data_IF_861216766804
#
_entry.id   IF_861216766804
#
_cell.length_a   1.000
_cell.length_b   1.000
_cell.length_c   1.000
_cell.angle_alpha   90.00
_cell.angle_beta   90.00
_cell.angle_gamma   90.00
#
_symmetry.space_group_name_H-M   'P 1'
#
loop_
_entity.id
_entity.type
_entity.pdbx_description
1 polymer ?
#
# COMPACT_ATOMS: atom_id res chain seq x y z
N UNK A 1 40.93 32.60 27.53
CA UNK A 1 41.44 32.05 26.39
C UNK A 1 40.18 31.03 26.16
N UNK A 2 39.49 31.63 25.29
CA UNK A 2 37.91 30.72 25.02
C UNK A 2 38.63 29.15 24.01
N UNK A 3 38.00 28.17 25.07
CA UNK A 3 37.97 26.87 24.30
C UNK A 3 36.95 26.46 23.28
N UNK A 4 37.09 26.65 22.61
CA UNK A 4 36.12 26.15 21.23
C UNK A 4 35.36 24.74 21.72
N UNK A 5 33.77 25.33 21.67
CA UNK A 5 33.02 24.70 22.27
C UNK A 5 32.08 24.66 21.04
N UNK A 6 32.26 23.81 19.42
CA UNK A 6 31.40 23.67 18.56
C UNK A 6 31.74 22.61 17.83
N UNK A 7 31.25 21.39 18.35
CA UNK A 7 31.77 20.15 17.49
C UNK A 7 30.25 19.72 17.62
N UNK A 8 29.90 19.25 18.72
CA UNK A 8 28.67 18.28 18.83
C UNK A 8 27.40 18.58 18.29
N UNK A 9 26.92 19.69 17.60
CA UNK A 9 25.93 19.87 17.06
C UNK A 9 25.71 20.03 15.73
N UNK A 10 26.26 19.26 14.90
CA UNK A 10 26.50 18.97 13.22
C UNK A 10 25.69 17.78 12.85
N UNK A 11 25.91 16.88 13.90
CA UNK A 11 25.79 15.16 13.57
C UNK A 11 24.40 14.82 13.46
N UNK A 12 23.42 15.53 14.46
CA UNK A 12 22.10 15.41 14.28
C UNK A 12 21.32 16.11 13.22
N UNK A 13 21.72 16.50 11.96
CA UNK A 13 20.60 17.25 11.05
C UNK A 13 20.91 16.03 9.39
N UNK A 14 21.90 15.70 9.54
CA UNK A 14 21.96 14.68 8.65
C UNK A 14 21.03 13.13 9.23
N UNK A 15 20.42 13.07 9.98
CA UNK A 15 20.03 11.82 10.37
C UNK A 15 18.69 11.37 9.72
N UNK A 16 18.13 12.91 9.38
CA UNK A 16 16.34 12.67 8.98
C UNK A 16 16.28 12.47 6.96
N UNK A 17 17.03 12.64 6.73
CA UNK A 17 17.29 11.89 5.17
C UNK A 17 17.10 10.87 4.70
N UNK A 18 17.33 9.93 5.37
CA UNK A 18 17.27 8.15 4.99
C UNK A 18 16.06 7.52 5.88
N UNK A 19 15.02 8.37 6.32
CA UNK A 19 13.99 7.96 6.86
C UNK A 19 13.72 7.40 5.30
N UNK A 20 13.62 6.24 5.06
CA UNK A 20 12.62 4.98 3.94
C UNK A 20 10.98 4.90 4.65
N UNK A 21 10.15 5.76 4.02
CA UNK A 21 8.80 5.77 3.98
C UNK A 21 8.24 4.12 4.51
N UNK A 22 7.84 4.18 5.55
CA UNK A 22 7.23 2.85 5.82
C UNK A 22 5.82 3.60 6.07
N UNK A 23 4.92 2.17 5.50
CA UNK A 23 3.46 2.48 5.85
C UNK A 23 3.08 2.62 7.07
N UNK A 24 2.21 3.96 7.36
CA UNK A 24 1.43 3.62 8.71
C UNK A 24 1.11 2.42 9.48
N UNK A 25 0.87 2.12 10.78
CA UNK A 25 0.98 1.01 11.69
C UNK A 25 -0.44 0.19 11.01
N UNK A 26 -1.72 1.39 11.18
CA UNK A 26 -2.89 0.46 10.54
C UNK A 26 -2.62 0.21 8.87
N UNK A 27 -2.17 0.36 7.92
CA UNK A 27 -1.63 0.08 6.86
C UNK A 27 -0.79 -1.04 6.50
N UNK A 28 0.16 -1.15 8.05
CA UNK A 28 1.14 -2.26 7.70
C UNK A 28 -0.04 -3.34 8.33
N UNK A 29 -0.95 -3.56 9.21
CA UNK A 29 -1.39 -4.25 9.59
C UNK A 29 -2.94 -4.73 8.52
N UNK A 30 -3.16 -4.15 7.93
CA UNK A 30 -3.73 -4.20 6.60
C UNK A 30 -3.30 -5.06 5.81
N UNK A 31 -1.74 -5.07 5.80
CA UNK A 31 -1.11 -5.48 4.67
C UNK A 31 -1.10 -6.93 4.51
N UNK A 32 -0.46 -7.25 6.62
CA UNK A 32 -0.32 -8.35 6.76
C UNK A 32 -1.98 -9.22 6.70
N UNK A 33 -2.76 -9.05 7.29
CA UNK A 33 -4.16 -9.72 6.96
C UNK A 33 -4.41 -9.71 5.25
N UNK A 34 -3.92 -9.06 4.37
CA UNK A 34 -4.14 -9.58 2.87
C UNK A 34 -3.75 -10.58 2.41
N UNK A 35 -2.90 -11.22 2.79
CA UNK A 35 -2.68 -12.81 2.20
C UNK A 35 -3.12 -13.28 3.09
N UNK A 36 -3.67 -13.42 4.28
CA UNK A 36 -4.44 -13.93 5.17
C UNK A 36 -6.04 -14.65 4.98
N UNK A 37 -6.29 -13.29 4.92
CA UNK A 37 -8.12 -13.37 4.76
C UNK A 37 -8.58 -13.96 3.66
N UNK A 38 -9.86 -14.68 3.45
CA UNK A 38 -10.46 -15.13 2.16
C UNK A 38 -11.36 -14.42 1.77
N UNK A 39 -10.52 -13.61 0.68
CA UNK A 39 -11.42 -13.06 -0.14
C UNK A 39 -11.73 -13.58 -1.06
N UNK A 40 -13.25 -13.73 -0.85
CA UNK A 40 -13.70 -14.46 -2.01
C UNK A 40 -13.92 -14.26 -3.40
N UNK A 41 -13.17 -12.86 -3.83
CA UNK A 41 -12.81 -12.33 -5.28
C UNK A 41 -11.28 -11.88 -5.25
N UNK A 42 -10.13 -12.87 -4.37
CA UNK A 42 -9.11 -11.86 -4.83
C UNK A 42 -8.45 -12.41 -5.79
N UNK A 43 -7.58 -12.21 -7.17
CA UNK A 43 -7.19 -13.12 -8.29
C UNK A 43 -5.39 -12.80 -7.61
N UNK A 44 -4.88 -13.22 -8.50
CA UNK A 44 -3.37 -13.20 -9.00
C UNK A 44 -3.10 -12.91 -10.38
N UNK A 45 -2.51 -11.70 -10.66
CA UNK A 45 -1.79 -11.32 -12.12
C UNK A 45 -0.69 -11.90 -11.80
N UNK A 46 0.24 -12.44 -13.15
CA UNK A 46 1.36 -12.97 -12.72
C UNK A 46 1.83 -14.00 -12.17
N UNK A 47 0.32 -14.58 -12.20
CA UNK A 47 0.35 -16.08 -10.82
C UNK A 47 1.80 -17.12 -11.38
N UNK A 48 2.52 -17.47 -9.92
CA UNK A 48 3.29 -18.10 -9.97
C UNK A 48 4.95 -17.96 -10.66
N UNK A 49 4.74 -16.63 -11.14
CA UNK A 49 6.07 -15.58 -11.41
C UNK A 49 6.26 -14.80 -9.56
N UNK A 50 7.76 -14.12 -9.64
CA UNK A 50 8.29 -13.13 -8.78
C UNK A 50 7.45 -11.83 -8.67
N UNK A 51 6.35 -11.64 -10.04
CA UNK A 51 6.10 -10.93 -10.01
C UNK A 51 4.67 -10.70 -9.87
N UNK A 52 3.75 -11.88 -8.82
CA UNK A 52 2.81 -12.20 -8.84
C UNK A 52 1.95 -11.03 -7.81
N UNK A 53 1.13 -10.69 -7.99
CA UNK A 53 0.66 -9.10 -7.74
C UNK A 53 -1.17 -9.57 -7.14
N UNK A 54 -1.37 -9.39 -6.07
CA UNK A 54 -3.22 -9.24 -5.63
C UNK A 54 -3.51 -8.27 -6.27
N UNK A 55 -4.59 -8.82 -6.79
CA UNK A 55 -5.88 -7.57 -7.28
C UNK A 55 -7.06 -8.14 -6.32
N UNK A 56 -7.97 -7.10 -6.08
CA UNK A 56 -8.89 -7.55 -5.38
C UNK A 56 -10.33 -6.72 -6.02
N UNK A 57 -11.04 -7.59 -6.22
CA UNK A 57 -12.52 -7.62 -7.26
C UNK A 57 -13.67 -7.46 -6.44
N UNK A 58 -14.66 -6.12 -6.30
CA UNK A 58 -15.59 -5.77 -5.35
C UNK A 58 -17.01 -5.88 -6.52
N UNK A 59 -17.92 -6.38 -6.50
CA UNK A 59 -18.99 -6.51 -7.11
C UNK A 59 -20.35 -6.28 -6.74
N UNK A 60 -21.07 -5.42 -7.42
CA UNK A 60 -22.91 -5.23 -6.84
C UNK A 60 -23.46 -5.83 -8.03
N UNK A 61 -24.81 -6.44 -7.17
CA UNK A 61 -25.35 -6.97 -8.12
C UNK A 61 -25.90 -6.01 -9.43
N UNK A 62 -25.45 -5.01 -9.55
CA UNK A 62 -26.49 -3.88 -10.90
C UNK A 62 -25.39 -3.91 -11.59
N UNK A 63 -25.31 -3.96 -12.61
CA UNK A 63 -24.78 -4.01 -13.73
C UNK A 63 -24.34 -2.37 -14.40
N UNK A 64 -23.45 -1.89 -14.15
CA UNK A 64 -22.53 -0.76 -14.07
C UNK A 64 -21.04 -0.40 -14.22
N UNK A 65 -20.95 1.05 -14.23
CA UNK A 65 -19.05 1.11 -14.95
C UNK A 65 -18.55 0.26 -13.33
N UNK A 66 -17.63 -0.11 -13.98
CA UNK A 66 -16.28 -0.86 -13.37
C UNK A 66 -14.93 0.18 -13.32
N UNK A 67 -14.27 0.72 -12.00
CA UNK A 67 -13.39 1.62 -11.57
C UNK A 67 -12.14 0.43 -11.25
N UNK A 68 -10.96 0.69 -12.26
CA UNK A 68 -9.62 0.34 -11.49
C UNK A 68 -9.19 1.24 -10.69
N UNK A 69 -8.74 0.51 -9.43
CA UNK A 69 -7.89 1.49 -8.65
C UNK A 69 -6.60 0.93 -8.07
N UNK A 70 -5.20 1.81 -8.90
CA UNK A 70 -4.10 0.99 -8.66
C UNK A 70 -2.77 2.06 -7.64
N UNK A 71 -2.62 1.32 -6.72
CA UNK A 71 -1.34 1.79 -5.83
C UNK A 71 -0.27 1.09 -5.77
N UNK A 72 0.85 1.86 -5.13
CA UNK A 72 2.26 0.96 -4.99
C UNK A 72 2.65 0.87 -6.53
N UNK A 73 3.30 1.85 -7.37
CA UNK A 73 3.96 1.76 -8.77
C UNK A 73 5.32 2.07 -8.38
N UNK A 74 5.05 2.81 -7.07
CA UNK A 74 6.60 3.19 -6.36
C UNK A 74 6.24 2.95 -5.38
N UNK A 75 7.54 2.61 -4.72
CA UNK A 75 8.28 1.75 -3.46
C UNK A 75 8.05 2.82 -2.29
N UNK A 76 8.46 4.25 -2.73
CA UNK A 76 9.05 5.78 -2.43
C UNK A 76 7.57 6.42 -2.12
N UNK A 77 6.75 6.03 -2.87
CA UNK A 77 5.47 6.76 -2.79
C UNK A 77 4.18 5.97 -2.08
N UNK A 78 4.52 5.95 -0.63
CA UNK A 78 3.33 4.84 0.06
C UNK A 78 1.95 5.71 0.20
N UNK A 79 1.64 6.79 0.04
CA UNK A 79 0.07 8.01 0.06
C UNK A 79 -0.64 6.63 -0.79
N UNK A 80 -0.17 6.38 -1.88
CA UNK A 80 -1.18 6.00 -2.73
C UNK A 80 -1.56 4.19 -2.59
N UNK A 81 -0.73 3.27 -1.99
CA UNK A 81 -0.46 2.48 -1.84
C UNK A 81 -1.73 2.08 -0.57
N UNK A 82 -1.28 2.92 0.70
CA UNK A 82 -2.04 3.06 1.60
C UNK A 82 -3.30 3.32 1.72
N UNK A 83 -3.64 4.49 0.69
CA UNK A 83 -4.86 4.96 0.22
C UNK A 83 -5.95 3.25 -0.23
N UNK A 84 -4.93 2.56 -1.16
CA UNK A 84 -5.75 1.32 -1.77
C UNK A 84 -6.09 0.38 -0.85
N UNK A 85 -5.13 0.15 0.16
CA UNK A 85 -5.13 -1.08 1.60
C UNK A 85 -5.99 -0.47 2.27
N UNK A 86 -6.40 0.92 2.42
CA UNK A 86 -8.00 1.69 3.81
C UNK A 86 -9.08 0.85 2.47
N UNK A 87 -9.12 1.38 1.34
CA UNK A 87 -10.29 1.02 0.58
C UNK A 87 -10.49 -0.31 0.42
N UNK A 88 -9.32 -1.11 0.36
CA UNK A 88 -9.80 -3.04 0.56
C UNK A 88 -10.35 -3.12 1.49
N UNK A 89 -10.34 -2.69 2.74
CA UNK A 89 -10.91 -3.08 3.98
C UNK A 89 -12.07 -2.37 4.29
N UNK A 90 -12.39 -1.20 3.74
CA UNK A 90 -13.31 -0.84 3.61
C UNK A 90 -14.82 -1.72 2.63
N UNK A 91 -14.26 -1.67 1.19
CA UNK A 91 -15.10 -2.59 0.29
C UNK A 91 -15.42 -3.63 0.95
N UNK A 92 -14.13 -4.19 2.02
CA UNK A 92 -14.40 -5.54 2.30
C UNK A 92 -15.57 -5.79 3.19
N UNK A 93 -16.02 -4.94 4.37
CA UNK A 93 -17.02 -4.30 5.21
C UNK A 93 -18.10 -3.67 4.75
N UNK A 94 -17.95 -3.38 3.67
CA UNK A 94 -19.19 -2.64 3.07
C UNK A 94 -19.70 -3.21 1.81
N UNK A 95 -20.76 -3.51 0.91
CA UNK A 95 -21.30 -3.59 -0.56
C UNK A 95 -21.33 -2.64 -0.89
N UNK A 96 -20.46 -2.56 -2.45
CA UNK A 96 -20.99 -1.70 -3.43
C UNK A 96 -22.37 -1.49 -3.80
N UNK A 97 -22.97 -0.25 -4.03
CA UNK A 97 -24.40 0.12 -4.02
C UNK A 97 -24.83 0.37 -5.61
N UNK A 98 -23.45 -0.12 -6.45
CA UNK A 98 -23.72 -0.21 -8.00
C UNK A 98 -22.33 -0.73 -8.60
N UNK A 99 -22.31 -1.24 -10.01
CA UNK A 99 -20.76 -1.38 -10.58
C UNK A 99 -19.71 -2.12 -10.23
N UNK A 100 -18.51 -1.61 -10.24
CA UNK A 100 -17.35 -2.91 -9.87
C UNK A 100 -16.20 -2.06 -9.34
N UNK A 101 -15.60 -2.16 -8.35
CA UNK A 101 -13.93 -1.99 -8.48
C UNK A 101 -13.13 -3.32 -8.20
N UNK A 102 -11.89 -3.06 -8.86
CA UNK A 102 -10.81 -3.53 -9.10
C UNK A 102 -9.72 -3.12 -8.06
N UNK A 103 -8.86 -3.46 -6.96
CA UNK A 103 -8.12 -2.55 -6.69
C UNK A 103 -6.82 -3.48 -6.90
N UNK A 104 -5.83 -2.85 -6.77
CA UNK A 104 -4.30 -3.22 -7.01
C UNK A 104 -3.42 -2.48 -5.97
N UNK A 105 -3.53 -2.54 -4.67
CA UNK A 105 -2.55 -1.89 -3.48
C UNK A 105 -1.27 -1.57 -3.76
N UNK A 106 -1.07 -2.68 -4.22
CA UNK A 106 0.75 -2.86 -4.37
C UNK A 106 1.12 -3.51 -5.65
N UNK A 107 1.45 -2.75 -6.65
CA UNK A 107 1.37 -2.92 -7.94
C UNK A 107 2.44 -3.43 -8.30
N UNK A 108 3.41 -2.64 -8.00
CA UNK A 108 5.03 -3.04 -7.52
C UNK A 108 5.61 -3.61 -6.68
N UNK A 109 4.91 -5.38 -5.83
CA UNK A 109 5.32 -5.63 -4.47
C UNK A 109 6.93 -5.60 -4.36
N UNK A 110 7.86 -5.72 -5.67
CA UNK A 110 9.30 -5.44 -5.23
C UNK A 110 9.96 -3.92 -4.87
N UNK A 111 9.50 -2.78 -5.65
CA UNK A 111 9.46 -2.18 -4.99
C UNK A 111 9.21 -1.32 -3.68
N UNK A 112 7.93 -1.26 -3.40
CA UNK A 112 7.24 -1.36 -2.14
C UNK A 112 7.82 -2.45 -1.21
N UNK A 113 8.38 -3.49 -1.35
CA UNK A 113 8.86 -4.45 0.00
C UNK A 113 10.65 -4.18 0.30
N UNK A 114 11.18 -3.38 -0.76
CA UNK A 114 12.98 -3.22 -1.30
C UNK A 114 13.29 -2.32 -0.23
#
# INVERSE_FOLDING_TARGET
MYRILYFTGLVLIFIQCTARYQLTQQAGEIYARLDSADYRHKIFLMPDTKYQTPAYIFKSDIDSPSVLIIGGTHGDEPAGYEAALRLVNIFRKQSLQQGSVILIPAANRIAVES
#
